data_IF_352299851780
#
_entry.id   IF_352299851780
#
_cell.length_a   1.000
_cell.length_b   1.000
_cell.length_c   1.000
_cell.angle_alpha   90.00
_cell.angle_beta   90.00
_cell.angle_gamma   90.00
#
_symmetry.space_group_name_H-M   'P 1'
#
loop_
_entity.id
_entity.type
_entity.pdbx_description
1 polymer ?
#
# COMPACT_ATOMS: atom_id res chain seq x y z
N UNK A 1 -5.38 -17.26 -14.22
CA UNK A 1 -4.05 -17.02 -14.60
C UNK A 1 -3.81 -17.38 -15.97
N UNK A 2 -4.30 -18.60 -16.83
CA UNK A 2 -4.06 -19.11 -17.79
C UNK A 2 -3.95 -18.08 -18.74
N UNK A 3 -5.31 -17.42 -18.95
CA UNK A 3 -5.44 -15.72 -19.33
C UNK A 3 -4.30 -14.90 -19.63
N UNK A 4 -4.16 -14.98 -18.49
CA UNK A 4 -2.85 -13.65 -18.12
C UNK A 4 -1.74 -14.25 -19.07
N UNK A 5 -1.06 -15.67 -18.73
CA UNK A 5 -0.22 -16.55 -19.13
C UNK A 5 -0.26 -16.24 -20.69
N UNK A 6 -1.44 -16.72 -21.56
CA UNK A 6 -1.23 -16.78 -22.56
C UNK A 6 -0.90 -15.01 -23.49
N UNK A 7 -1.82 -14.27 -22.63
CA UNK A 7 -1.87 -13.19 -23.33
C UNK A 7 -0.12 -12.45 -22.97
N UNK A 8 0.54 -12.87 -21.86
CA UNK A 8 1.74 -12.28 -21.59
C UNK A 8 2.93 -12.94 -22.53
N UNK A 9 2.71 -14.44 -23.13
CA UNK A 9 3.35 -15.33 -23.86
C UNK A 9 3.22 -14.91 -24.91
N UNK A 10 1.93 -14.39 -25.80
CA UNK A 10 1.84 -14.19 -27.02
C UNK A 10 1.99 -12.51 -27.63
N UNK A 11 2.56 -11.70 -26.74
CA UNK A 11 2.03 -10.01 -26.34
C UNK A 11 1.36 -9.67 -26.85
N UNK A 12 -0.70 -10.19 -26.62
CA UNK A 12 -1.69 -9.99 -26.66
C UNK A 12 -2.10 -8.84 -26.08
N UNK A 13 -2.27 -7.41 -26.83
CA UNK A 13 -2.66 -6.32 -26.30
C UNK A 13 -4.05 -5.82 -26.00
N UNK A 14 -4.58 -6.28 -27.14
CA UNK A 14 -6.30 -6.08 -27.71
C UNK A 14 -7.27 -6.64 -27.00
N UNK A 15 -7.90 -6.34 -25.68
CA UNK A 15 -8.85 -6.25 -24.65
C UNK A 15 -9.60 -7.80 -25.07
N UNK A 16 -10.53 -7.26 -25.79
CA UNK A 16 -11.58 -8.03 -26.29
C UNK A 16 -11.24 -9.58 -26.90
N UNK A 17 -9.70 -9.59 -27.55
CA UNK A 17 -9.00 -11.17 -27.31
C UNK A 17 -8.81 -11.79 -26.38
N UNK A 18 -8.20 -10.64 -25.53
CA UNK A 18 -8.56 -11.06 -24.49
C UNK A 18 -9.14 -11.55 -23.30
N UNK A 19 -10.71 -10.97 -23.38
CA UNK A 19 -11.97 -11.36 -22.30
C UNK A 19 -12.26 -12.71 -23.52
N UNK A 20 -12.24 -13.19 -24.63
CA UNK A 20 -12.05 -14.19 -26.26
C UNK A 20 -11.58 -15.27 -25.15
N UNK A 21 -10.18 -15.00 -24.75
CA UNK A 21 -9.43 -15.86 -24.04
C UNK A 21 -10.00 -16.11 -23.08
N UNK A 22 -10.20 -15.33 -21.73
CA UNK A 22 -10.93 -16.04 -20.54
C UNK A 22 -12.31 -16.94 -20.62
N UNK A 23 -13.25 -16.43 -21.98
CA UNK A 23 -14.00 -17.62 -22.00
C UNK A 23 -13.45 -18.78 -22.41
N UNK A 24 -12.50 -18.77 -23.19
CA UNK A 24 -12.85 -20.12 -23.89
C UNK A 24 -11.80 -21.05 -22.80
N UNK A 25 -10.84 -20.11 -22.04
CA UNK A 25 -10.35 -21.03 -20.77
C UNK A 25 -11.36 -21.40 -19.79
N UNK A 26 -12.14 -21.04 -19.16
CA UNK A 26 -13.06 -21.08 -18.78
C UNK A 26 -14.33 -22.30 -19.11
N UNK A 27 -14.51 -22.23 -20.13
CA UNK A 27 -15.01 -23.65 -20.60
C UNK A 27 -14.13 -24.71 -20.55
N UNK A 28 -12.68 -24.73 -20.74
CA UNK A 28 -11.76 -25.64 -20.88
C UNK A 28 -11.41 -26.51 -19.40
N UNK A 29 -11.59 -25.56 -18.99
CA UNK A 29 -10.52 -25.89 -17.43
C UNK A 29 -11.69 -25.57 -16.19
N UNK A 30 -12.48 -25.06 -16.21
CA UNK A 30 -13.89 -25.20 -15.77
C UNK A 30 -14.61 -25.61 -15.97
N UNK A 31 -15.50 -26.57 -16.79
CA UNK A 31 -16.29 -26.77 -17.14
C UNK A 31 -17.82 -27.03 -15.97
N UNK A 32 -19.07 -25.80 -16.38
CA UNK A 32 -19.62 -25.92 -14.51
C UNK A 32 -19.35 -24.98 -14.07
N UNK A 33 -18.54 -24.09 -13.84
CA UNK A 33 -18.40 -22.64 -13.61
C UNK A 33 -19.44 -21.87 -14.04
N UNK A 34 -20.56 -21.43 -13.54
CA UNK A 34 -21.48 -20.15 -13.91
C UNK A 34 -20.91 -19.05 -14.35
N UNK A 35 -20.62 -18.56 -13.09
CA UNK A 35 -20.35 -17.77 -13.19
C UNK A 35 -19.16 -16.88 -13.22
N UNK A 36 -18.55 -16.35 -13.71
CA UNK A 36 -17.43 -15.71 -14.04
C UNK A 36 -16.98 -14.17 -14.09
N UNK A 37 -18.31 -13.70 -12.93
CA UNK A 37 -17.99 -12.06 -12.57
C UNK A 37 -16.48 -12.04 -11.57
N UNK A 38 -16.34 -13.31 -10.80
CA UNK A 38 -15.34 -13.01 -10.37
C UNK A 38 -13.80 -12.56 -10.92
N UNK A 39 -13.77 -13.29 -12.09
CA UNK A 39 -12.53 -14.21 -12.61
C UNK A 39 -12.16 -13.23 -13.36
N UNK A 40 -13.60 -12.55 -14.50
CA UNK A 40 -13.76 -11.10 -14.76
C UNK A 40 -12.95 -9.78 -14.16
N UNK A 41 -13.69 -9.59 -12.80
CA UNK A 41 -13.02 -8.73 -12.17
C UNK A 41 -11.71 -9.15 -11.77
N UNK A 42 -10.84 -10.15 -11.42
CA UNK A 42 -9.55 -10.12 -11.51
C UNK A 42 -8.66 -10.01 -12.29
N UNK A 43 -9.58 -10.64 -13.76
CA UNK A 43 -8.86 -10.26 -15.01
C UNK A 43 -8.40 -8.13 -15.22
N UNK A 44 -9.99 -8.05 -15.05
CA UNK A 44 -10.35 -6.29 -15.15
C UNK A 44 -9.10 -5.47 -14.69
N UNK A 45 -9.34 -5.99 -13.43
CA UNK A 45 -8.33 -5.49 -12.47
C UNK A 45 -6.86 -5.41 -12.62
N UNK A 46 -6.40 -6.43 -12.84
CA UNK A 46 -4.89 -6.54 -13.47
C UNK A 46 -4.40 -6.18 -14.58
N UNK A 47 -5.54 -5.82 -15.20
CA UNK A 47 -4.90 -4.86 -16.88
C UNK A 47 -5.08 -4.13 -16.14
N UNK A 48 -5.76 -3.34 -15.75
CA UNK A 48 -6.19 -1.78 -15.34
C UNK A 48 -4.94 -1.28 -14.50
N UNK A 49 -4.82 -2.13 -13.21
CA UNK A 49 -3.71 -1.07 -12.34
C UNK A 49 -2.41 -2.04 -12.76
N UNK A 50 -2.06 -2.34 -13.84
CA UNK A 50 -0.58 -3.31 -14.17
C UNK A 50 0.63 -2.62 -13.60
N UNK A 51 0.56 -1.51 -14.07
CA UNK A 51 1.73 -0.75 -13.73
C UNK A 51 1.86 -0.43 -12.51
N UNK A 52 0.78 -0.21 -11.67
CA UNK A 52 0.87 -0.04 -10.35
C UNK A 52 1.48 -1.18 -9.86
N UNK A 53 0.76 -2.41 -9.94
CA UNK A 53 0.94 -3.44 -9.50
C UNK A 53 2.54 -4.35 -9.82
N UNK A 54 2.77 -3.85 -11.03
CA UNK A 54 4.75 -3.95 -11.45
C UNK A 54 5.51 -3.32 -10.52
N UNK A 55 5.21 -2.47 -9.95
CA UNK A 55 5.79 -1.25 -9.29
C UNK A 55 5.63 -1.87 -8.16
N UNK A 56 4.69 -2.23 -7.41
CA UNK A 56 4.59 -2.52 -6.05
C UNK A 56 5.47 -3.89 -5.89
N UNK A 57 5.53 -4.42 -7.71
CA UNK A 57 6.20 -6.57 -7.58
C UNK A 57 7.67 -5.50 -6.94
N UNK A 58 8.18 -4.72 -7.48
CA UNK A 58 9.45 -4.27 -7.88
C UNK A 58 10.26 -3.78 -6.78
N UNK A 59 9.21 -3.23 -5.80
CA UNK A 59 9.33 -2.23 -4.41
C UNK A 59 9.51 -3.42 -3.86
N UNK A 60 9.24 -4.64 -3.33
CA UNK A 60 9.05 -5.72 -2.39
C UNK A 60 10.06 -6.77 -2.97
N UNK A 61 10.39 -6.46 -4.28
CA UNK A 61 11.49 -7.80 -5.13
C UNK A 61 12.56 -6.89 -5.36
N UNK A 62 13.63 -5.99 -4.96
CA UNK A 62 13.87 -5.36 -5.67
C UNK A 62 15.23 -5.89 -6.58
N UNK A 63 15.85 -7.62 -5.78
CA UNK A 63 16.66 -8.09 -6.78
C UNK A 63 15.99 -8.92 -7.95
N UNK A 64 14.80 -8.88 -7.83
CA UNK A 64 14.33 -9.14 -9.07
C UNK A 64 13.52 -8.34 -9.98
N UNK A 65 14.12 -7.52 -10.99
CA UNK A 65 13.36 -7.08 -11.76
C UNK A 65 12.10 -7.95 -12.64
N UNK A 66 11.20 -6.97 -12.81
CA UNK A 66 9.82 -7.90 -13.12
C UNK A 66 10.11 -8.86 -14.63
N UNK A 67 11.26 -8.57 -15.32
CA UNK A 67 11.24 -9.14 -16.41
C UNK A 67 11.90 -10.65 -16.44
N UNK A 68 12.97 -10.62 -15.10
CA UNK A 68 13.43 -11.86 -15.00
C UNK A 68 12.90 -12.45 -13.59
N UNK A 69 11.17 -12.27 -13.61
CA UNK A 69 10.06 -13.20 -13.12
C UNK A 69 9.67 -14.02 -13.99
N UNK A 70 9.61 -14.94 -13.39
CA UNK A 70 9.08 -16.44 -14.90
C UNK A 70 7.50 -15.51 -14.86
N UNK A 71 6.58 -15.63 -16.25
CA UNK A 71 5.62 -15.47 -16.69
C UNK A 71 4.46 -15.78 -15.81
N UNK A 72 4.03 -16.86 -15.17
CA UNK A 72 4.00 -17.81 -14.32
C UNK A 72 4.08 -16.77 -12.99
N UNK A 73 5.22 -16.82 -12.26
CA UNK A 73 5.21 -16.17 -10.86
C UNK A 73 4.44 -15.17 -10.90
N UNK A 74 4.91 -13.98 -11.99
CA UNK A 74 4.61 -12.66 -12.35
C UNK A 74 3.04 -12.55 -12.35
N UNK A 75 2.79 -13.56 -13.42
CA UNK A 75 1.00 -13.42 -13.13
C UNK A 75 0.39 -13.41 -11.91
N UNK A 76 0.58 -14.68 -10.91
CA UNK A 76 0.15 -14.68 -10.02
C UNK A 76 0.64 -13.75 -8.70
N UNK A 77 1.59 -13.36 -8.74
CA UNK A 77 1.52 -11.95 -8.11
C UNK A 77 1.02 -10.69 -8.55
N UNK A 78 0.63 -10.79 -9.98
CA UNK A 78 -0.37 -9.91 -10.62
C UNK A 78 -1.52 -10.01 -9.96
N UNK A 79 -2.27 -10.86 -9.84
CA UNK A 79 -3.40 -11.84 -9.68
C UNK A 79 -3.92 -11.33 -8.16
N UNK A 80 -2.83 -11.85 -7.09
CA UNK A 80 -2.33 -11.57 -5.51
C UNK A 80 -2.67 -10.29 -5.39
N UNK A 81 -1.80 -9.37 -6.17
CA UNK A 81 -1.65 -7.90 -5.58
C UNK A 81 -3.64 -7.43 -5.97
N UNK A 82 -3.84 -7.23 -7.51
CA UNK A 82 -4.66 -7.06 -7.67
C UNK A 82 -6.11 -7.50 -6.67
N UNK A 83 -6.62 -8.05 -6.19
CA UNK A 83 -7.12 -9.04 -5.27
C UNK A 83 -6.52 -7.89 -3.91
N UNK A 84 -5.82 -7.78 -3.39
CA UNK A 84 -5.27 -8.00 -2.18
C UNK A 84 -5.62 -6.31 -2.09
N UNK A 85 -5.38 -5.30 -3.24
CA UNK A 85 -5.03 -3.77 -3.15
C UNK A 85 -6.45 -3.13 -3.88
N UNK A 86 -7.48 -4.32 -4.39
CA UNK A 86 -8.48 -3.95 -5.07
C UNK A 86 -9.39 -4.44 -5.21
N UNK A 87 -9.40 -5.76 -4.11
CA UNK A 87 -10.66 -6.45 -4.32
C UNK A 87 -11.27 -6.16 -2.82
N UNK A 88 -13.15 -6.49 -3.07
CA UNK A 88 -13.63 -6.38 -1.62
C UNK A 88 -13.58 -7.30 -0.63
N UNK A 89 -12.87 -6.49 0.27
CA UNK A 89 -11.82 -7.00 1.75
C UNK A 89 -12.73 -8.04 2.59
N UNK A 90 -14.53 -7.54 1.88
CA UNK A 90 -15.47 -8.33 3.05
C UNK A 90 -15.72 -9.29 2.15
N UNK A 91 -15.23 -9.36 1.21
CA UNK A 91 -15.72 -10.65 0.30
C UNK A 91 -14.56 -11.38 0.42
N UNK A 92 -13.21 -11.07 0.37
CA UNK A 92 -12.13 -12.10 0.15
C UNK A 92 -11.36 -11.31 1.04
N UNK A 93 -10.91 -11.88 2.64
CA UNK A 93 -9.60 -11.58 3.22
C UNK A 93 -8.75 -10.93 2.38
N UNK A 94 -7.58 -10.69 2.96
CA UNK A 94 -6.49 -10.51 2.21
C UNK A 94 -5.51 -11.43 2.76
N UNK A 95 -5.35 -12.18 4.10
CA UNK A 95 -5.27 -13.38 4.50
C UNK A 95 -5.46 -14.58 2.90
N UNK A 96 -6.68 -14.61 2.83
CA UNK A 96 -7.22 -15.72 1.89
C UNK A 96 -6.58 -15.34 0.85
N UNK A 97 -6.55 -14.27 0.44
CA UNK A 97 -6.23 -13.69 -1.28
C UNK A 97 -4.23 -14.21 -1.40
N UNK A 98 -3.82 -13.93 -0.60
CA UNK A 98 -2.55 -14.33 -0.03
C UNK A 98 -1.78 -15.94 0.08
N UNK A 99 -2.96 -16.72 0.47
CA UNK A 99 -2.93 -18.00 0.50
C UNK A 99 -3.46 -18.63 -0.70
N UNK A 100 -4.37 -18.13 -1.60
CA UNK A 100 -4.77 -19.01 -2.77
C UNK A 100 -3.75 -18.10 -3.76
N UNK A 101 -2.73 -17.36 -3.76
CA UNK A 101 -1.75 -16.96 -4.71
C UNK A 101 -0.52 -17.90 -4.48
N UNK A 102 -0.35 -18.46 -2.80
CA UNK A 102 0.71 -19.52 -3.09
C UNK A 102 0.52 -20.60 -3.82
N UNK A 103 -0.92 -20.95 -3.68
CA UNK A 103 -1.94 -22.27 -3.90
C UNK A 103 -1.33 -22.49 -5.23
N UNK A 104 -1.54 -21.31 -6.14
CA UNK A 104 -1.60 -20.76 -7.22
C UNK A 104 0.06 -21.19 -8.00
N UNK A 105 0.99 -20.85 -7.00
CA UNK A 105 2.02 -20.70 -7.04
C UNK A 105 2.84 -22.38 -7.02
N UNK A 106 2.62 -23.24 -6.06
CA UNK A 106 2.72 -24.41 -6.13
C UNK A 106 2.14 -25.41 -6.98
N UNK A 107 1.26 -24.74 -8.06
CA UNK A 107 0.78 -26.13 -8.39
C UNK A 107 1.09 -25.38 -10.08
N UNK A 108 1.17 -23.96 -10.41
CA UNK A 108 1.73 -23.71 -11.47
C UNK A 108 2.85 -23.51 -11.35
N UNK A 109 3.84 -22.92 -10.64
CA UNK A 109 4.94 -22.41 -10.36
C UNK A 109 6.23 -23.76 -10.48
N UNK A 110 7.33 -23.02 -10.34
CA UNK A 110 8.54 -24.32 -9.92
C UNK A 110 8.59 -24.14 -8.68
N UNK A 111 9.78 -25.06 -8.10
CA UNK A 111 9.79 -25.68 -6.57
C UNK A 111 9.86 -24.38 -5.66
N UNK A 112 10.12 -23.10 -6.17
CA UNK A 112 10.68 -22.06 -5.07
C UNK A 112 9.43 -21.41 -5.45
N UNK A 113 8.53 -21.66 -6.00
CA UNK A 113 7.66 -20.16 -6.63
C UNK A 113 7.05 -19.91 -5.35
N UNK A 114 6.30 -21.06 -4.43
CA UNK A 114 5.72 -20.90 -3.31
C UNK A 114 6.25 -20.12 -2.36
N UNK A 115 7.89 -19.92 -1.92
CA UNK A 115 8.20 -19.19 -0.85
C UNK A 115 8.32 -18.11 -1.67
N UNK A 116 8.52 -17.90 -3.31
CA UNK A 116 8.85 -16.75 -3.83
C UNK A 116 7.66 -15.64 -3.37
N UNK A 117 6.90 -16.08 -3.84
CA UNK A 117 5.04 -15.34 -3.73
C UNK A 117 4.99 -14.78 -2.34
N UNK A 118 4.90 -15.81 -1.23
CA UNK A 118 4.60 -15.61 -0.35
C UNK A 118 5.75 -14.42 0.53
N UNK A 119 7.12 -14.56 -0.19
CA UNK A 119 7.81 -13.41 0.58
C UNK A 119 7.71 -12.23 0.18
N UNK A 120 7.28 -11.94 -1.44
CA UNK A 120 6.70 -10.52 -1.92
C UNK A 120 5.27 -10.13 -1.49
N UNK A 121 4.49 -11.14 -1.66
CA UNK A 121 3.32 -10.68 -0.77
C UNK A 121 2.85 -10.41 0.67
N UNK A 122 3.79 -11.38 1.50
CA UNK A 122 3.89 -11.07 2.46
C UNK A 122 4.71 -9.59 3.26
N UNK A 123 5.60 -9.34 2.63
CA UNK A 123 5.97 -7.71 2.50
C UNK A 123 5.11 -6.35 2.34
N UNK A 124 4.65 -6.71 1.18
CA UNK A 124 3.37 -6.06 0.73
C UNK A 124 2.56 -5.43 2.23
N UNK A 125 1.89 -6.81 2.31
CA UNK A 125 0.91 -6.88 3.12
C UNK A 125 1.39 -6.25 4.68
N UNK A 126 2.68 -6.53 5.00
CA UNK A 126 3.01 -5.45 6.30
C UNK A 126 3.41 -4.14 5.81
N UNK A 127 3.13 -3.32 4.90
CA UNK A 127 3.36 -2.27 4.30
C UNK A 127 2.65 -1.68 4.27
N UNK A 128 0.71 -2.04 4.12
CA UNK A 128 -0.42 -1.84 3.97
C UNK A 128 -0.59 -1.77 6.01
N UNK A 129 -0.04 -1.77 6.64
CA UNK A 129 -0.08 -1.56 8.03
C UNK A 129 -0.95 -2.93 8.71
N UNK A 130 -0.94 -3.47 8.07
CA UNK A 130 -1.67 -4.75 8.48
C UNK A 130 -0.39 -5.90 9.31
N UNK A 131 -1.46 -5.81 10.68
CA UNK A 131 -0.67 -6.85 11.28
C UNK A 131 -0.71 -8.49 11.42
N UNK A 132 0.93 -8.92 11.16
CA UNK A 132 0.75 -10.74 10.86
C UNK A 132 0.40 -11.63 11.90
N UNK A 133 0.01 -10.43 12.92
CA UNK A 133 0.03 -11.24 14.46
C UNK A 133 -1.73 -11.42 14.77
N UNK A 134 -2.39 -10.90 13.89
CA UNK A 134 -3.91 -11.48 13.79
C UNK A 134 -3.94 -13.25 13.19
N UNK A 135 -3.51 -13.79 14.49
CA UNK A 135 -4.13 -15.34 14.63
C UNK A 135 -5.21 -15.78 14.52
N UNK A 136 -5.67 -16.68 13.94
CA UNK A 136 -6.81 -17.80 14.32
C UNK A 136 -5.17 -18.54 14.83
N UNK A 137 -5.44 -19.07 16.43
CA UNK A 137 -4.53 -19.79 16.54
C UNK A 137 -4.64 -21.36 15.84
N UNK A 138 -3.74 -21.49 14.91
CA UNK A 138 -3.42 -22.74 15.01
C UNK A 138 -2.56 -22.99 16.07
N UNK A 139 -2.62 -24.26 16.91
CA UNK A 139 -1.77 -24.80 17.84
C UNK A 139 -0.96 -26.43 16.89
N UNK A 140 0.52 -25.61 16.93
CA UNK A 140 1.28 -26.20 15.91
C UNK A 140 2.83 -26.58 15.90
N UNK A 141 3.23 -27.20 17.27
CA UNK A 141 4.90 -27.35 17.37
C UNK A 141 5.91 -26.02 17.10
N UNK A 142 6.46 -25.90 18.60
CA UNK A 142 7.72 -24.61 18.61
C UNK A 142 8.95 -24.99 17.75
N UNK A 143 8.92 -24.03 16.66
CA UNK A 143 10.43 -23.19 16.96
C UNK A 143 10.81 -21.99 17.12
N UNK A 144 11.73 -22.14 18.16
CA UNK A 144 11.83 -20.44 19.07
C UNK A 144 11.88 -19.80 18.52
N UNK A 145 10.82 -18.82 18.28
CA UNK A 145 10.66 -17.14 18.34
C UNK A 145 11.80 -16.85 19.33
N UNK A 146 12.70 -16.11 19.01
CA UNK A 146 13.77 -14.91 20.04
C UNK A 146 12.44 -13.77 19.81
N UNK A 147 11.77 -13.96 20.64
CA UNK A 147 11.25 -12.72 21.57
C UNK A 147 12.02 -11.47 21.43
N UNK A 148 12.71 -10.46 20.30
CA UNK A 148 12.88 -9.50 19.95
C UNK A 148 12.21 -8.64 20.83
N UNK A 149 13.16 -8.08 22.06
CA UNK A 149 12.25 -7.37 23.22
C UNK A 149 12.05 -6.23 22.62
N UNK A 150 10.85 -5.23 22.28
CA UNK A 150 10.69 -3.93 21.50
C UNK A 150 11.62 -3.16 22.13
N UNK A 151 12.17 -2.82 23.53
CA UNK A 151 13.28 -1.78 24.09
C UNK A 151 14.69 -1.79 23.39
N UNK A 152 14.97 -3.06 22.53
CA UNK A 152 16.00 -3.18 21.85
C UNK A 152 16.20 -2.88 20.60
N UNK A 153 15.19 -2.81 19.96
CA UNK A 153 14.57 -2.58 18.94
C UNK A 153 16.00 -1.27 17.87
N UNK A 154 15.76 -0.98 17.17
CA UNK A 154 16.86 0.27 16.66
C UNK A 154 15.24 1.11 16.03
N UNK A 155 15.39 2.30 16.75
CA UNK A 155 14.43 3.15 16.56
C UNK A 155 14.16 4.75 15.44
N UNK A 156 13.12 4.22 14.59
CA UNK A 156 13.62 5.61 13.64
C UNK A 156 12.43 6.43 13.51
N UNK A 157 12.92 7.75 14.15
CA UNK A 157 11.89 8.94 14.18
C UNK A 157 11.49 9.72 12.91
N UNK A 158 10.32 9.79 12.45
CA UNK A 158 9.84 10.40 11.80
C UNK A 158 8.89 11.84 12.54
N UNK A 159 8.71 12.76 11.36
CA UNK A 159 7.77 13.85 11.58
C UNK A 159 6.66 13.75 10.35
N UNK A 160 5.47 14.08 10.36
CA UNK A 160 4.71 14.20 9.13
C UNK A 160 3.63 15.34 9.99
N UNK A 161 2.47 15.68 8.63
CA UNK A 161 1.19 16.72 9.04
C UNK A 161 0.23 15.99 8.51
N UNK A 162 -0.65 16.89 9.53
CA UNK A 162 -1.75 17.32 8.14
C UNK A 162 -1.87 19.05 7.93
N UNK A 163 -1.29 19.14 7.16
CA UNK A 163 -1.39 20.27 5.65
C UNK A 163 -2.95 20.73 5.56
N UNK A 164 -3.26 21.71 6.16
CA UNK A 164 -4.19 22.63 5.66
C UNK A 164 -4.36 23.94 5.16
N UNK A 165 -5.07 24.44 4.75
CA UNK A 165 -5.42 25.62 3.53
C UNK A 165 -6.54 26.33 3.90
N UNK A 166 -6.56 27.52 3.66
CA UNK A 166 -8.05 27.97 3.98
C UNK A 166 -8.32 28.75 2.59
N UNK A 167 -9.47 28.54 1.39
CA UNK A 167 -9.47 29.23 0.40
C UNK A 167 -11.09 29.89 0.88
N UNK A 168 -11.29 31.17 0.52
CA UNK A 168 -12.55 31.65 0.68
C UNK A 168 -13.40 30.88 1.90
N UNK A 169 -14.59 30.26 2.30
CA UNK A 169 -14.86 29.87 3.16
C UNK A 169 -14.76 28.34 3.33
N UNK A 170 -13.88 27.80 2.78
CA UNK A 170 -13.73 26.41 2.39
C UNK A 170 -11.98 26.31 3.41
N UNK A 171 -12.19 24.90 4.33
CA UNK A 171 -10.65 24.18 4.60
C UNK A 171 -10.47 23.38 3.76
N UNK A 172 -9.12 22.75 3.72
CA UNK A 172 -8.78 22.01 2.71
C UNK A 172 -7.93 21.08 3.11
N UNK A 173 -7.29 19.75 3.34
CA UNK A 173 -6.39 19.19 4.00
C UNK A 173 -5.65 18.52 2.39
N UNK A 174 -4.12 18.71 2.77
CA UNK A 174 -3.33 18.01 1.66
C UNK A 174 -2.97 16.40 2.17
N UNK A 175 -3.15 15.61 1.05
CA UNK A 175 -3.19 14.65 1.34
C UNK A 175 -2.20 13.68 0.57
N UNK A 176 -1.31 12.65 0.32
CA UNK A 176 -0.54 12.08 -0.71
C UNK A 176 -1.20 10.65 -0.60
N UNK A 177 -1.08 9.98 -1.64
CA UNK A 177 -1.64 9.02 -2.11
C UNK A 177 -0.58 7.77 -2.11
N UNK A 178 -0.69 6.85 -2.29
CA UNK A 178 0.05 6.19 -1.91
C UNK A 178 0.54 4.99 -3.39
N UNK A 179 1.32 4.29 -3.50
CA UNK A 179 1.11 3.07 -4.87
C UNK A 179 0.23 2.07 -4.21
N UNK A 180 -0.51 1.98 -3.50
CA UNK A 180 -1.16 1.06 -2.61
C UNK A 180 -3.03 1.04 -2.52
N UNK A 181 -3.14 2.45 -3.28
CA UNK A 181 -4.74 3.02 -3.20
C UNK A 181 -4.86 3.64 -2.31
N UNK A 182 -4.42 4.23 -1.38
CA UNK A 182 -4.55 4.60 0.04
C UNK A 182 -4.20 5.93 -0.17
N UNK A 183 -4.81 7.29 0.32
CA UNK A 183 -4.95 8.69 1.04
C UNK A 183 -4.37 8.67 2.36
N UNK A 184 -3.13 9.29 2.57
CA UNK A 184 -2.79 9.46 3.77
C UNK A 184 -1.64 11.26 3.78
N UNK A 185 -1.26 11.11 5.03
CA UNK A 185 -0.53 11.96 5.41
C UNK A 185 0.95 11.89 4.96
N UNK A 186 1.39 13.25 4.68
CA UNK A 186 3.07 13.16 4.34
C UNK A 186 3.95 13.16 5.26
N UNK A 187 4.84 12.15 5.54
CA UNK A 187 5.84 12.64 6.93
C UNK A 187 7.29 11.66 6.33
N UNK A 188 7.86 12.15 6.54
CA UNK A 188 9.48 12.03 6.61
C UNK A 188 9.98 11.87 7.57
N UNK A 189 11.63 11.29 7.53
CA UNK A 189 12.51 10.78 8.53
C UNK A 189 12.77 12.71 8.83
N UNK A 190 12.81 12.39 10.69
CA UNK A 190 13.78 12.96 11.54
C UNK A 190 15.32 13.38 11.25
N UNK A 191 16.29 14.11 10.71
CA UNK A 191 17.37 14.21 10.77
C UNK A 191 18.30 14.01 12.65
N UNK A 192 19.32 13.16 12.53
CA UNK A 192 19.41 13.23 14.20
C UNK A 192 19.79 14.97 14.34
N UNK A 193 19.62 14.81 15.95
CA UNK A 193 19.72 16.22 16.59
C UNK A 193 19.00 17.54 15.88
N UNK A 194 17.92 17.17 14.84
CA UNK A 194 17.20 18.23 13.91
C UNK A 194 15.81 18.63 14.83
N UNK A 195 15.29 19.65 15.23
CA UNK A 195 14.06 20.03 15.83
C UNK A 195 12.93 19.59 14.85
N UNK A 196 11.98 19.17 15.86
CA UNK A 196 10.72 18.71 15.10
C UNK A 196 10.24 19.46 13.98
N UNK A 197 9.62 20.70 14.48
CA UNK A 197 9.04 21.62 13.83
C UNK A 197 10.04 22.23 12.06
N UNK A 198 11.24 21.84 12.74
CA UNK A 198 11.84 22.48 11.68
C UNK A 198 12.08 20.98 10.89
N UNK A 199 12.38 20.00 11.24
CA UNK A 199 12.12 18.77 10.57
C UNK A 199 10.89 19.11 9.51
N UNK A 200 9.35 18.68 10.32
CA UNK A 200 8.28 18.76 9.53
C UNK A 200 8.24 19.73 8.78
N UNK A 201 9.05 21.47 8.56
CA UNK A 201 8.78 22.13 7.64
C UNK A 201 9.76 21.62 6.29
N UNK A 202 10.60 20.58 6.57
CA UNK A 202 11.95 20.23 5.35
C UNK A 202 11.02 19.71 5.00
N UNK A 203 10.64 18.67 5.84
CA UNK A 203 9.97 17.23 4.78
C UNK A 203 8.52 17.51 3.91
N UNK A 204 7.53 18.57 4.79
CA UNK A 204 6.14 18.93 4.08
C UNK A 204 6.68 19.70 2.58
N UNK A 205 7.84 20.62 2.72
CA UNK A 205 8.24 21.17 1.68
C UNK A 205 9.16 20.54 0.46
N UNK A 206 9.46 19.06 0.80
CA UNK A 206 10.53 18.62 0.38
C UNK A 206 9.21 17.30 -0.81
N UNK A 207 8.54 16.90 -0.10
CA UNK A 207 7.37 16.00 -0.37
C UNK A 207 6.32 16.45 -1.40
N UNK A 208 5.35 17.67 -0.77
CA UNK A 208 4.44 18.57 -1.92
C UNK A 208 5.18 19.87 -1.73
N UNK A 209 6.12 20.21 -1.56
CA UNK A 209 6.38 21.46 -2.47
C UNK A 209 6.00 23.11 -1.81
N UNK A 210 5.31 22.72 -0.61
CA UNK A 210 4.23 24.33 0.18
C UNK A 210 5.35 24.22 0.98
N UNK A 211 5.51 25.58 1.70
CA UNK A 211 5.58 26.46 2.25
C UNK A 211 4.83 26.14 3.84
N UNK A 212 4.72 26.09 4.78
CA UNK A 212 4.39 25.80 6.64
C UNK A 212 4.88 26.33 7.35
N UNK A 213 3.48 27.13 8.16
CA UNK A 213 3.53 27.17 9.67
C UNK A 213 2.92 26.53 10.60
N UNK A 214 3.92 26.16 11.18
CA UNK A 214 3.51 24.88 12.32
C UNK A 214 2.61 25.16 13.06
N UNK A 215 1.13 24.73 13.69
CA UNK A 215 0.72 25.27 14.56
C UNK A 215 0.52 24.23 16.25
N UNK A 216 0.30 23.80 15.98
CA UNK A 216 0.76 22.48 17.32
C UNK A 216 0.63 21.39 16.69
N UNK A 217 1.15 20.30 18.16
CA UNK A 217 1.19 18.96 17.71
C UNK A 217 -0.21 18.13 17.93
N UNK A 218 -0.35 17.35 16.96
CA UNK A 218 -1.27 16.30 17.11
C UNK A 218 -0.97 15.12 17.82
N UNK A 219 -0.27 14.15 17.69
CA UNK A 219 0.01 13.20 18.46
C UNK A 219 1.33 12.47 17.90
N UNK A 220 1.39 11.43 18.43
CA UNK A 220 2.27 10.42 18.09
C UNK A 220 1.64 9.04 17.62
N UNK A 221 2.29 8.25 16.65
CA UNK A 221 2.25 6.83 16.04
C UNK A 221 3.17 5.93 16.41
N UNK A 222 2.98 4.49 16.76
CA UNK A 222 4.43 4.06 16.66
C UNK A 222 3.98 2.61 16.22
N UNK A 223 4.78 1.71 15.21
CA UNK A 223 4.18 1.02 14.49
C UNK A 223 5.61 -0.18 14.19
N UNK A 224 5.84 -1.15 14.00
CA UNK A 224 6.78 -1.95 13.71
C UNK A 224 7.31 -2.06 12.21
N UNK A 225 8.29 -1.66 11.86
CA UNK A 225 8.44 -1.67 10.43
C UNK A 225 9.48 -3.37 10.52
N UNK A 226 9.36 -3.66 8.90
CA UNK A 226 10.14 -4.61 8.93
C UNK A 226 11.21 -4.29 7.31
N UNK A 227 12.37 -4.03 8.10
CA UNK A 227 13.19 -3.50 6.76
C UNK A 227 14.24 -4.79 6.16
N UNK A 228 14.42 -5.08 4.88
CA UNK A 228 15.22 -6.28 4.30
C UNK A 228 16.63 -5.83 5.19
N UNK A 229 17.46 -5.03 5.16
CA UNK A 229 18.70 -4.69 6.01
C UNK A 229 18.66 -5.04 7.63
N UNK A 230 17.70 -3.86 7.67
CA UNK A 230 18.34 -3.57 9.47
C UNK A 230 17.28 -4.64 10.00
N UNK A 231 16.38 -5.96 9.48
CA UNK A 231 15.36 -6.45 10.40
C UNK A 231 14.12 -5.46 10.61
N UNK A 232 13.78 -5.73 12.43
CA UNK A 232 12.52 -5.04 12.76
C UNK A 232 13.28 -3.79 13.50
N UNK A 233 11.98 -2.73 12.75
CA UNK A 233 12.66 -0.87 13.27
C UNK A 233 11.13 -0.95 13.78
N UNK A 234 11.45 0.16 15.04
CA UNK A 234 9.97 0.23 15.56
C UNK A 234 10.46 2.21 15.09
N UNK A 235 9.49 2.31 14.57
CA UNK A 235 9.02 3.91 13.78
C UNK A 235 8.21 4.30 14.48
N UNK A 236 8.41 6.01 15.07
CA UNK A 236 7.60 6.83 15.59
C UNK A 236 8.16 7.85 15.07
N UNK A 237 6.27 8.06 14.39
CA UNK A 237 5.76 9.58 13.62
C UNK A 237 5.20 9.79 14.79
N UNK A 238 5.71 11.50 14.81
CA UNK A 238 5.16 12.72 15.63
C UNK A 238 4.13 13.85 14.61
N UNK A 239 3.24 13.57 14.55
CA UNK A 239 2.43 14.22 13.59
C UNK A 239 1.82 16.13 14.44
N UNK A 240 1.66 17.04 13.39
CA UNK A 240 1.34 18.37 13.57
C UNK A 240 0.12 18.85 12.57
N UNK A 241 -0.16 19.53 13.31
CA UNK A 241 -1.30 20.52 12.24
C UNK A 241 -0.54 21.78 11.86
N UNK A 242 -0.29 21.96 10.33
CA UNK A 242 0.04 22.98 9.63
C UNK A 242 -0.24 23.92 8.78
N UNK A 243 -0.48 24.99 8.75
CA UNK A 243 -1.33 25.87 7.36
C UNK A 243 -0.15 26.19 6.54
N UNK A 244 -0.54 25.75 5.55
CA UNK A 244 0.39 26.38 4.30
C UNK A 244 -0.71 27.21 3.20
N UNK A 245 -0.40 28.48 2.59
CA UNK A 245 -1.50 29.25 1.47
C UNK A 245 -2.15 27.92 0.62
N UNK A 246 -2.74 27.90 0.31
CA UNK A 246 -3.44 27.20 -0.99
C UNK A 246 -3.37 27.22 -2.34
N UNK A 247 -2.04 26.88 -2.66
CA UNK A 247 -1.21 26.49 -3.59
C UNK A 247 -1.44 25.64 -4.18
N UNK A 248 -0.41 25.45 -5.73
CA UNK A 248 -0.72 23.92 -6.06
C UNK A 248 0.54 23.13 -5.44
N UNK A 249 -0.08 21.94 -5.90
CA UNK A 249 0.84 20.69 -4.97
C UNK A 249 1.81 20.20 -5.92
N UNK A 250 2.50 20.16 -5.20
CA UNK A 250 3.75 19.28 -6.21
C UNK A 250 4.47 17.90 -5.37
N UNK A 251 3.93 16.82 -5.87
CA UNK A 251 5.10 15.51 -5.21
C UNK A 251 5.82 15.46 -5.66
N UNK A 252 6.59 15.45 -5.19
CA UNK A 252 8.34 15.24 -6.02
C UNK A 252 8.38 13.36 -5.58
N UNK A 253 9.25 12.88 -6.41
CA UNK A 253 9.00 11.39 -6.97
C UNK A 253 10.02 11.01 -5.86
N UNK A 254 9.12 10.18 -4.79
CA UNK A 254 10.03 9.68 -3.55
C UNK A 254 9.06 8.33 -3.33
N UNK A 255 9.77 7.60 -2.66
CA UNK A 255 9.24 5.91 -3.43
C UNK A 255 8.07 5.47 -2.75
N UNK A 256 7.28 5.32 -2.83
CA UNK A 256 5.77 4.61 -2.75
C UNK A 256 4.68 5.63 -3.07
N UNK A 257 4.62 6.78 -3.05
CA UNK A 257 3.71 7.73 -3.62
C UNK A 257 3.82 8.28 -5.41
N UNK A 258 2.17 8.16 -5.28
CA UNK A 258 2.04 8.42 -6.95
C UNK A 258 1.02 9.78 -7.46
N UNK A 259 0.46 10.39 -6.41
CA UNK A 259 -0.38 11.73 -6.16
C UNK A 259 -0.39 12.07 -4.86
N UNK A 260 -0.74 13.71 -5.23
CA UNK A 260 -0.80 14.31 -4.26
C UNK A 260 -2.27 15.91 -4.46
N UNK A 261 -2.94 15.47 -3.97
CA UNK A 261 -4.12 16.08 -3.32
C UNK A 261 -4.63 17.05 -2.48
N UNK A 262 -5.16 18.59 -2.61
CA UNK A 262 -6.30 18.64 -1.59
C UNK A 262 -7.18 18.38 -1.52
N UNK A 263 -8.47 18.08 -0.29
CA UNK A 263 -9.66 17.40 -0.36
C UNK A 263 -10.19 18.43 0.57
N UNK A 264 -11.44 18.78 0.06
CA UNK A 264 -12.29 19.80 1.40
C UNK A 264 -12.30 18.95 2.47
N UNK A 265 -12.58 19.28 3.44
CA UNK A 265 -12.87 18.57 4.61
C UNK A 265 -13.83 17.94 4.41
N UNK A 266 -14.93 17.88 3.90
CA UNK A 266 -16.29 17.35 3.94
C UNK A 266 -16.21 16.24 2.88
N UNK A 267 -14.99 15.96 2.07
CA UNK A 267 -14.79 14.89 0.78
C UNK A 267 -13.99 13.70 2.05
N UNK A 268 -13.67 14.27 2.95
CA UNK A 268 -12.22 13.07 3.70
C UNK A 268 -12.48 12.10 4.02
N UNK A 269 -14.09 11.54 4.62
CA UNK A 269 -14.34 10.45 5.12
C UNK A 269 -14.55 9.79 3.92
N UNK A 270 -14.87 10.31 2.75
CA UNK A 270 -15.28 9.17 1.16
C UNK A 270 -14.23 8.55 0.45
N UNK A 271 -13.06 9.11 1.07
CA UNK A 271 -11.67 8.72 0.67
C UNK A 271 -10.95 7.48 1.07
N UNK A 272 -10.71 6.64 0.52
CA UNK A 272 -9.26 5.40 0.63
C UNK A 272 -8.46 5.65 1.82
N UNK A 273 -8.44 6.16 2.76
CA UNK A 273 -7.79 6.25 4.03
C UNK A 273 -6.91 4.96 5.26
N UNK A 274 -6.18 5.21 5.57
CA UNK A 274 -6.23 4.07 6.75
C UNK A 274 -5.92 4.23 7.92
N UNK A 275 -7.13 3.09 8.81
CA UNK A 275 -7.63 3.31 9.62
C UNK A 275 -6.78 4.08 11.09
N UNK A 276 -5.34 3.98 11.26
CA UNK A 276 -4.36 4.67 11.84
C UNK A 276 -4.34 6.00 11.93
N UNK A 277 -4.51 6.71 10.37
CA UNK A 277 -4.27 8.26 10.75
C UNK A 277 -5.73 8.99 10.51
N UNK A 278 -7.09 8.15 10.78
CA UNK A 278 -8.30 8.72 10.67
C UNK A 278 -8.54 9.15 12.04
N UNK A 279 -7.71 8.97 13.37
CA UNK A 279 -7.85 9.78 14.68
C UNK A 279 -7.02 11.04 14.91
N UNK A 280 -5.80 10.81 13.44
CA UNK A 280 -5.05 12.71 13.54
C UNK A 280 -5.97 13.14 13.03
N UNK A 281 -6.75 12.66 11.82
CA UNK A 281 -7.27 13.61 10.67
C UNK A 281 -8.65 14.43 11.36
N UNK A 282 -9.33 13.69 12.26
CA UNK A 282 -10.49 13.59 12.93
C UNK A 282 -9.99 15.15 14.07
N UNK A 283 -8.52 14.97 15.19
CA UNK A 283 -7.93 15.84 15.86
C UNK A 283 -7.82 17.15 15.30
N UNK A 284 -6.95 17.18 13.97
CA UNK A 284 -6.95 18.35 13.07
C UNK A 284 -7.87 18.95 12.76
N UNK A 285 -9.43 18.22 12.56
CA UNK A 285 -10.70 19.17 12.42
C UNK A 285 -11.18 19.60 13.10
N UNK A 286 -11.27 19.11 14.38
CA UNK A 286 -11.85 19.53 15.63
C UNK A 286 -10.90 20.52 16.19
N UNK A 287 -9.97 20.91 15.90
CA UNK A 287 -8.92 21.66 16.22
C UNK A 287 -9.37 23.38 15.30
N UNK A 288 -9.91 23.00 13.93
CA UNK A 288 -9.91 23.50 12.87
C UNK A 288 -11.17 24.15 13.21
N UNK A 289 -12.33 23.86 13.92
CA UNK A 289 -13.65 24.26 14.04
C UNK A 289 -13.80 25.14 15.55
N UNK A 290 -12.79 24.89 16.15
CA UNK A 290 -12.87 25.44 17.48
C UNK A 290 -12.21 27.17 17.29
N UNK A 291 -11.63 27.61 15.72
CA UNK A 291 -11.22 28.88 15.87
C UNK A 291 -11.62 29.75 14.56
#
# INVERSE_FOLDING_TARGET
MQTLFERDFNHIDDRNVIETLLDRNAKEFAPGMGDLSFARFILDSTLKYQGKIDAIIEKAAPDWPIEKISIVDRNILRIGLAELLYGNRSEVPAKVAINEAIELAKQFGGENSGKFINGVLGAVYKELGEDVNDKPRVRGKRGVRQETDPAKMPQEKLVGAVVYAKEKDNVYLALVHDIFGHWTLSKGHLAEGENEEAGVTRVIKEEIGVDIKVKEKLGSNEYIASNPEKGKLRKQVNYFIVESPFNDLKLEKTGGLDDVQWFKMVDILELNIYDDILPLITKAITILLKK
#
